data_IF_676601364562
#
_entry.id   IF_676601364562
#
_cell.length_a   1.000
_cell.length_b   1.000
_cell.length_c   1.000
_cell.angle_alpha   90.00
_cell.angle_beta   90.00
_cell.angle_gamma   90.00
#
_symmetry.space_group_name_H-M   'P 1'
#
loop_
_entity.id
_entity.type
_entity.pdbx_description
1 polymer ?
#
# COMPACT_ATOMS: atom_id res chain seq x y z
N UNK A 1 -79.57 -10.60 57.88
CA UNK A 1 -77.65 -9.80 57.88
C UNK A 1 -76.92 -11.09 57.01
N UNK A 2 -75.70 -10.03 56.67
CA UNK A 2 -74.83 -11.28 56.07
C UNK A 2 -74.27 -12.27 57.21
N UNK A 3 -74.04 -12.87 56.98
CA UNK A 3 -73.38 -14.09 58.13
C UNK A 3 -71.36 -13.83 57.66
N UNK A 4 -71.29 -14.53 59.57
CA UNK A 4 -69.62 -13.94 59.61
C UNK A 4 -68.94 -14.82 58.75
N UNK A 5 -69.24 -15.27 58.05
CA UNK A 5 -68.50 -15.94 56.82
C UNK A 5 -68.23 -14.93 55.77
N UNK A 6 -69.46 -14.63 55.38
CA UNK A 6 -69.55 -13.53 54.29
C UNK A 6 -68.84 -12.16 54.39
N UNK A 7 -68.95 -11.82 55.83
CA UNK A 7 -68.07 -10.68 56.43
C UNK A 7 -66.31 -10.41 56.02
N UNK A 8 -65.93 -11.89 56.11
CA UNK A 8 -64.51 -12.67 56.39
C UNK A 8 -64.31 -12.67 55.54
N UNK A 9 -64.51 -12.87 54.68
CA UNK A 9 -64.45 -13.06 52.67
C UNK A 9 -64.09 -11.70 52.49
N UNK A 10 -64.98 -10.87 52.58
CA UNK A 10 -65.08 -9.50 51.82
C UNK A 10 -63.71 -8.62 52.52
N UNK A 11 -63.70 -8.99 53.90
CA UNK A 11 -62.69 -8.12 54.05
C UNK A 11 -61.14 -8.54 54.14
N UNK A 12 -60.89 -9.94 53.92
CA UNK A 12 -59.91 -10.75 53.77
C UNK A 12 -59.47 -10.33 51.79
N UNK A 13 -60.61 -10.52 51.26
CA UNK A 13 -60.62 -10.08 49.52
C UNK A 13 -60.06 -8.24 49.29
N UNK A 14 -60.52 -6.93 50.58
CA UNK A 14 -59.96 -6.01 50.32
C UNK A 14 -59.03 -5.73 50.52
N UNK A 15 -58.60 -6.28 51.78
CA UNK A 15 -56.71 -6.61 52.09
C UNK A 15 -56.01 -7.01 50.84
N UNK A 16 -56.43 -8.53 50.02
CA UNK A 16 -55.75 -8.66 49.20
C UNK A 16 -55.59 -7.59 47.72
N UNK A 17 -56.55 -7.25 47.61
CA UNK A 17 -56.56 -6.17 46.55
C UNK A 17 -55.89 -5.02 46.93
N UNK A 18 -55.88 -4.22 48.15
CA UNK A 18 -54.78 -3.54 48.69
C UNK A 18 -53.65 -3.83 48.22
N UNK A 19 -53.22 -4.82 48.75
CA UNK A 19 -51.57 -5.05 48.40
C UNK A 19 -51.37 -5.64 47.17
N UNK A 20 -52.16 -5.89 46.46
CA UNK A 20 -52.31 -6.05 44.74
C UNK A 20 -51.73 -4.79 44.36
N UNK A 21 -52.91 -3.69 44.56
CA UNK A 21 -52.82 -2.60 44.33
C UNK A 21 -51.34 -1.47 44.48
N UNK A 22 -51.15 -1.43 45.98
CA UNK A 22 -49.46 -1.58 46.50
C UNK A 22 -48.69 -1.70 45.39
N UNK A 23 -49.03 -3.19 45.57
CA UNK A 23 -47.68 -3.64 44.74
C UNK A 23 -47.11 -2.94 43.78
N UNK A 24 -48.49 -2.91 42.44
CA UNK A 24 -48.83 -2.66 41.43
C UNK A 24 -47.95 -1.23 41.16
N UNK A 25 -48.40 -0.28 41.76
CA UNK A 25 -48.02 0.96 41.80
C UNK A 25 -46.61 0.82 42.05
N UNK A 26 -46.45 0.55 43.07
CA UNK A 26 -44.37 0.48 43.36
C UNK A 26 -43.41 -0.08 42.34
N UNK A 27 -44.16 -1.13 41.48
CA UNK A 27 -43.68 -1.53 40.58
C UNK A 27 -43.59 -0.77 39.30
N UNK A 28 -45.33 -0.14 38.74
CA UNK A 28 -45.08 0.92 38.15
C UNK A 28 -43.62 2.30 38.20
N UNK A 29 -43.78 2.49 39.40
CA UNK A 29 -42.73 3.19 39.86
C UNK A 29 -41.25 2.63 39.78
N UNK A 30 -41.11 1.74 39.86
CA UNK A 30 -39.43 1.11 39.99
C UNK A 30 -39.10 0.96 38.21
N UNK A 31 -40.32 0.34 37.36
CA UNK A 31 -40.69 0.30 36.16
C UNK A 31 -40.39 1.68 34.82
N UNK A 32 -40.36 3.03 35.73
CA UNK A 32 -40.41 4.55 35.21
C UNK A 32 -39.17 4.86 35.36
N UNK A 33 -38.12 4.54 36.75
CA UNK A 33 -36.51 4.47 36.85
C UNK A 33 -36.07 4.11 36.37
N UNK A 34 -36.19 2.40 36.11
CA UNK A 34 -35.73 2.20 35.14
C UNK A 34 -35.22 2.16 33.49
N UNK A 35 -36.76 3.08 32.83
CA UNK A 35 -36.73 3.09 31.78
C UNK A 35 -36.01 5.00 31.30
N UNK A 36 -35.64 5.68 32.62
CA UNK A 36 -35.05 6.54 32.78
C UNK A 36 -33.41 6.72 32.87
N UNK A 37 -33.07 5.60 33.86
CA UNK A 37 -31.35 4.70 33.54
C UNK A 37 -30.87 4.44 32.18
N UNK A 38 -32.24 3.52 31.21
CA UNK A 38 -31.51 3.33 30.01
C UNK A 38 -31.50 4.03 29.21
N UNK A 39 -32.63 5.21 29.00
CA UNK A 39 -32.67 6.65 28.10
C UNK A 39 -31.53 6.90 28.37
N UNK A 40 -30.82 7.37 29.69
CA UNK A 40 -29.40 7.55 29.91
C UNK A 40 -28.07 6.65 29.16
N UNK A 41 -28.21 5.99 29.30
CA UNK A 41 -27.84 4.93 29.10
C UNK A 41 -27.77 4.94 27.45
N UNK A 42 -28.94 4.99 26.93
CA UNK A 42 -28.97 5.34 25.34
C UNK A 42 -28.18 6.48 24.63
N UNK A 43 -28.39 7.81 25.51
CA UNK A 43 -27.47 8.58 25.35
C UNK A 43 -26.22 8.80 25.14
N UNK A 44 -25.86 8.18 26.52
CA UNK A 44 -24.42 7.66 26.76
C UNK A 44 -23.52 6.60 25.36
N UNK A 45 -24.13 5.69 25.16
CA UNK A 45 -23.67 5.17 24.18
C UNK A 45 -23.91 5.78 22.62
N UNK A 46 -24.59 6.78 22.61
CA UNK A 46 -24.72 7.71 20.92
C UNK A 46 -23.31 8.27 21.21
N UNK A 47 -22.84 9.06 22.49
CA UNK A 47 -22.07 9.75 22.58
C UNK A 47 -20.55 9.17 22.52
N UNK A 48 -20.89 7.45 22.48
CA UNK A 48 -19.52 6.85 22.95
C UNK A 48 -19.17 6.68 21.15
N UNK A 49 -20.51 6.00 20.68
CA UNK A 49 -20.20 5.64 19.02
C UNK A 49 -19.63 7.56 18.25
N UNK A 50 -20.10 8.32 18.49
CA UNK A 50 -19.72 9.56 17.71
C UNK A 50 -18.31 9.27 18.13
N UNK A 51 -17.52 9.12 19.04
CA UNK A 51 -16.30 9.60 19.82
C UNK A 51 -15.49 8.40 18.87
N UNK A 52 -16.18 7.46 19.25
CA UNK A 52 -15.45 6.18 18.05
C UNK A 52 -15.28 6.68 16.32
N UNK A 53 -16.29 7.39 15.85
CA UNK A 53 -16.68 7.84 14.50
C UNK A 53 -15.46 9.10 14.24
N UNK A 54 -15.28 9.94 14.93
CA UNK A 54 -14.05 10.95 15.11
C UNK A 54 -12.93 10.09 15.12
N UNK A 55 -12.93 9.26 16.06
CA UNK A 55 -11.33 8.58 16.33
C UNK A 55 -10.92 8.15 14.82
N UNK A 56 -11.85 6.78 14.86
CA UNK A 56 -11.65 6.23 13.22
C UNK A 56 -11.67 7.36 12.26
N UNK A 57 -12.06 8.54 11.58
CA UNK A 57 -11.63 9.31 11.11
C UNK A 57 -10.34 9.79 11.20
N UNK A 58 -9.86 10.55 12.27
CA UNK A 58 -8.41 11.06 12.64
C UNK A 58 -7.58 9.80 12.37
N UNK A 59 -8.04 9.01 12.57
CA UNK A 59 -6.88 7.91 12.66
C UNK A 59 -6.66 7.56 10.79
N UNK A 60 -7.80 6.91 10.25
CA UNK A 60 -7.69 7.16 8.64
C UNK A 60 -7.10 8.31 8.06
N UNK A 61 -7.03 9.41 8.63
CA UNK A 61 -6.48 10.96 8.25
C UNK A 61 -4.55 10.56 8.84
N UNK A 62 -4.48 10.25 9.90
CA UNK A 62 -3.32 9.83 9.88
C UNK A 62 -2.47 9.37 9.04
N UNK A 63 -3.41 7.60 8.44
CA UNK A 63 -2.72 7.01 8.38
C UNK A 63 -2.52 7.10 6.61
N UNK A 64 -3.70 7.97 6.15
CA UNK A 64 -3.16 7.99 4.73
C UNK A 64 -1.89 9.40 4.59
N UNK A 65 -1.82 10.33 5.57
CA UNK A 65 -0.61 11.43 5.40
C UNK A 65 0.55 10.16 5.77
N UNK A 66 0.39 9.43 6.85
CA UNK A 66 1.74 8.67 6.44
C UNK A 66 2.55 7.89 5.53
N UNK A 67 1.31 7.09 4.84
CA UNK A 67 1.43 6.67 3.35
C UNK A 67 2.04 7.31 2.47
N UNK A 68 1.06 8.69 2.24
CA UNK A 68 1.96 9.86 0.95
C UNK A 68 3.63 10.01 1.96
N UNK A 69 3.45 10.74 2.79
CA UNK A 69 4.71 10.57 3.33
C UNK A 69 5.58 9.80 2.91
N UNK A 70 5.71 7.93 3.19
CA UNK A 70 6.93 7.12 2.83
C UNK A 70 7.08 6.61 1.44
N UNK A 71 5.39 7.08 0.70
CA UNK A 71 5.46 6.59 -0.86
C UNK A 71 6.63 7.73 -1.39
N UNK A 72 6.33 9.10 -0.89
CA UNK A 72 7.63 9.97 -1.23
C UNK A 72 8.39 10.18 -1.25
N UNK A 73 8.94 9.23 0.14
CA UNK A 73 10.40 9.34 0.74
C UNK A 73 10.87 8.36 -0.15
N UNK A 74 10.12 6.76 -0.56
CA UNK A 74 10.77 6.11 -1.02
C UNK A 74 10.91 6.12 -2.39
N UNK A 75 10.06 6.76 -2.95
CA UNK A 75 10.40 7.09 -4.62
C UNK A 75 11.68 8.26 -4.54
N UNK A 76 11.91 9.40 -3.51
CA UNK A 76 13.32 9.69 -4.35
C UNK A 76 14.33 9.20 -3.61
N UNK A 77 14.09 8.17 -2.27
CA UNK A 77 15.49 6.97 -2.15
C UNK A 77 15.54 6.32 -3.59
N UNK A 78 14.76 6.10 -4.37
CA UNK A 78 14.98 5.07 -5.54
C UNK A 78 15.34 5.91 -6.88
N UNK A 79 15.14 7.38 -6.66
CA UNK A 79 15.46 8.10 -7.59
C UNK A 79 17.46 8.39 -7.52
N UNK A 80 17.51 8.52 -6.24
CA UNK A 80 18.81 9.19 -6.00
C UNK A 80 19.64 7.66 -5.92
N UNK A 81 19.20 6.51 -5.82
CA UNK A 81 20.08 5.28 -5.75
C UNK A 81 19.87 5.20 -7.42
N UNK A 82 18.93 4.79 -8.04
CA UNK A 82 19.22 4.93 -9.50
C UNK A 82 20.27 5.80 -10.45
N UNK A 83 19.91 6.84 -9.55
CA UNK A 83 21.14 8.14 -10.40
C UNK A 83 22.29 7.52 -9.95
N UNK A 84 22.37 7.47 -8.54
CA UNK A 84 24.15 7.17 -8.03
C UNK A 84 24.39 5.77 -8.72
N UNK A 85 23.72 4.50 -8.87
CA UNK A 85 24.15 3.44 -9.83
C UNK A 85 24.52 3.75 -11.32
N UNK A 86 23.91 4.36 -11.76
CA UNK A 86 24.02 4.75 -13.12
C UNK A 86 25.31 5.40 -13.58
N UNK A 87 25.48 6.30 -13.07
CA UNK A 87 26.70 7.14 -12.91
C UNK A 87 27.95 6.30 -12.40
N UNK A 88 27.60 5.85 -11.21
CA UNK A 88 29.06 4.24 -10.62
C UNK A 88 29.29 3.57 -11.53
N UNK A 89 27.95 2.44 -12.28
CA UNK A 89 28.66 1.89 -13.26
C UNK A 89 29.04 2.54 -14.33
N UNK A 90 28.45 3.39 -15.07
CA UNK A 90 29.09 4.18 -16.17
C UNK A 90 30.49 4.53 -16.33
N UNK A 91 30.94 4.88 -14.50
CA UNK A 91 32.14 5.52 -14.93
C UNK A 91 33.59 4.00 -14.85
N UNK A 92 33.06 3.16 -13.93
CA UNK A 92 33.58 1.75 -13.71
C UNK A 92 33.57 1.22 -14.88
N UNK A 93 32.83 0.81 -15.89
CA UNK A 93 33.15 0.82 -17.22
C UNK A 93 33.45 1.29 -18.02
N UNK A 94 33.76 3.07 -18.06
CA UNK A 94 34.13 4.00 -19.22
C UNK A 94 36.14 3.29 -18.76
N UNK A 95 35.94 3.38 -17.68
CA UNK A 95 37.50 3.31 -17.19
C UNK A 95 38.55 1.84 -17.03
N UNK A 96 36.99 1.09 -17.59
CA UNK A 96 37.55 -0.47 -18.02
C UNK A 96 38.07 -0.99 -16.38
N UNK A 97 37.23 -0.82 -15.53
CA UNK A 97 37.48 -1.51 -14.26
C UNK A 97 36.57 -2.47 -14.57
N UNK A 98 35.04 -2.58 -15.08
CA UNK A 98 34.71 -3.63 -15.36
C UNK A 98 34.93 -3.97 -16.99
N UNK A 99 35.46 -5.31 -17.29
CA UNK A 99 35.34 -5.53 -18.59
C UNK A 99 34.32 -6.00 -19.11
N UNK A 100 34.49 -5.58 -20.65
CA UNK A 100 32.93 -5.83 -21.59
C UNK A 100 32.55 -7.12 -21.41
N UNK A 101 33.07 -8.55 -21.41
CA UNK A 101 32.91 -9.55 -21.08
C UNK A 101 31.99 -9.94 -19.67
N UNK A 102 31.96 -9.02 -19.06
CA UNK A 102 31.21 -8.51 -17.83
C UNK A 102 29.29 -8.41 -18.68
N UNK A 103 28.98 -7.66 -18.91
CA UNK A 103 28.17 -7.28 -20.04
C UNK A 103 27.62 -8.71 -20.19
N UNK A 104 28.04 -9.85 -20.61
CA UNK A 104 27.00 -10.87 -21.17
C UNK A 104 26.67 -11.21 -19.91
N UNK A 105 27.27 -11.56 -18.63
CA UNK A 105 26.54 -11.77 -17.58
C UNK A 105 25.19 -11.10 -17.21
N UNK A 106 25.76 -9.66 -17.15
CA UNK A 106 24.27 -8.84 -16.18
C UNK A 106 23.43 -8.51 -17.19
N UNK A 107 23.19 -8.80 -19.10
CA UNK A 107 22.84 -9.02 -19.90
C UNK A 107 21.43 -10.62 -19.61
N UNK A 108 22.31 -11.59 -19.25
CA UNK A 108 21.20 -12.57 -18.67
C UNK A 108 20.66 -12.58 -17.88
N UNK A 109 20.97 -12.03 -16.80
CA UNK A 109 20.21 -11.58 -15.33
C UNK A 109 19.27 -10.16 -15.64
N UNK A 110 19.64 -9.47 -16.74
CA UNK A 110 18.36 -8.43 -17.33
C UNK A 110 17.17 -9.22 -17.76
N UNK A 111 17.82 -9.72 -18.35
CA UNK A 111 16.63 -10.43 -19.17
C UNK A 111 15.63 -11.10 -17.97
N UNK A 112 16.01 -11.40 -17.38
CA UNK A 112 15.11 -11.96 -16.44
C UNK A 112 13.74 -11.03 -16.10
N UNK A 113 13.67 -10.23 -16.63
CA UNK A 113 12.86 -8.93 -16.16
C UNK A 113 11.71 -9.37 -17.30
N UNK A 114 11.81 -9.76 -18.48
CA UNK A 114 10.21 -10.08 -19.52
C UNK A 114 9.70 -11.36 -18.74
N UNK A 115 9.98 -11.93 -17.87
CA UNK A 115 8.81 -12.77 -17.24
C UNK A 115 7.75 -11.75 -16.96
N UNK A 116 8.41 -10.17 -16.42
CA UNK A 116 7.09 -9.35 -15.80
C UNK A 116 6.50 -8.54 -16.82
N UNK A 117 6.69 -8.88 -18.21
CA UNK A 117 6.16 -8.27 -19.41
C UNK A 117 4.57 -8.31 -19.06
N UNK A 118 3.78 -7.79 -19.00
CA UNK A 118 2.38 -7.44 -18.70
C UNK A 118 1.97 -6.37 -19.63
N UNK A 119 0.81 -6.44 -20.01
CA UNK A 119 0.20 -6.08 -20.99
C UNK A 119 -0.23 -3.97 -20.99
N UNK A 120 -0.28 -3.91 -19.18
CA UNK A 120 -0.59 -2.81 -18.19
C UNK A 120 0.05 -1.49 -18.12
N UNK A 121 1.05 -1.83 -17.32
CA UNK A 121 2.29 -1.44 -16.66
C UNK A 121 3.80 -2.09 -16.52
N UNK A 122 5.06 -1.80 -16.02
CA UNK A 122 5.38 -0.11 -16.87
C UNK A 122 5.64 0.04 -17.89
N UNK A 123 5.44 -0.92 -19.01
CA UNK A 123 5.75 -0.49 -20.18
C UNK A 123 4.21 -0.98 -21.26
N UNK A 124 4.71 -0.30 -22.65
CA UNK A 124 3.57 -1.19 -23.64
C UNK A 124 4.11 -2.26 -24.12
N UNK A 125 3.21 -3.01 -24.74
CA UNK A 125 3.86 -4.02 -25.48
C UNK A 125 4.59 -3.81 -26.16
N UNK A 126 4.29 -2.81 -27.43
CA UNK A 126 5.54 -2.24 -27.91
C UNK A 126 6.65 -1.96 -27.37
N UNK A 127 6.75 -1.33 -26.64
CA UNK A 127 8.08 -1.28 -25.65
C UNK A 127 8.51 -2.41 -24.94
N UNK A 128 8.07 -3.35 -24.02
CA UNK A 128 8.55 -4.69 -24.01
C UNK A 128 8.94 -5.27 -24.83
N UNK A 129 8.12 -5.56 -26.45
CA UNK A 129 9.03 -6.13 -27.49
C UNK A 129 10.35 -5.38 -27.73
N UNK A 130 10.22 -4.11 -27.79
CA UNK A 130 11.96 -3.71 -28.02
C UNK A 130 12.86 -3.80 -27.07
N UNK A 131 12.71 -3.66 -25.72
CA UNK A 131 13.06 -3.86 -24.68
C UNK A 131 14.07 -5.83 -24.94
N UNK A 132 13.06 -6.22 -25.53
CA UNK A 132 13.46 -7.61 -25.64
C UNK A 132 14.76 -7.69 -26.35
N UNK A 133 14.11 -6.63 -27.91
CA UNK A 133 14.90 -6.84 -28.93
C UNK A 133 16.63 -6.58 -28.50
N UNK A 134 16.26 -5.21 -28.29
CA UNK A 134 17.92 -4.66 -27.25
C UNK A 134 18.26 -5.71 -26.59
N UNK A 135 17.42 -6.37 -25.62
CA UNK A 135 18.68 -7.05 -24.37
C UNK A 135 19.12 -8.74 -25.57
N UNK A 136 18.55 -9.13 -26.65
CA UNK A 136 18.99 -9.99 -27.47
C UNK A 136 20.29 -10.07 -28.28
N UNK A 137 20.45 -8.70 -28.84
CA UNK A 137 21.53 -7.65 -29.14
C UNK A 137 23.01 -8.31 -28.48
N UNK A 138 23.92 -8.81 -29.39
CA UNK A 138 25.09 -8.50 -28.62
C UNK A 138 25.52 -7.34 -27.86
N UNK A 139 26.12 -7.31 -26.59
CA UNK A 139 26.46 -6.24 -26.05
C UNK A 139 27.69 -5.58 -26.86
N UNK A 140 28.04 -6.08 -27.66
CA UNK A 140 29.26 -4.91 -28.17
C UNK A 140 28.65 -4.24 -29.94
N UNK A 141 27.48 -4.30 -30.06
CA UNK A 141 26.86 -4.14 -31.36
C UNK A 141 26.04 -3.35 -30.83
N UNK A 142 25.84 -2.96 -29.46
CA UNK A 142 24.61 -2.09 -29.20
C UNK A 142 25.04 -0.82 -29.39
N UNK A 143 24.32 0.60 -30.31
CA UNK A 143 24.97 1.85 -30.66
C UNK A 143 24.94 2.40 -29.41
N UNK A 144 25.34 3.82 -29.01
CA UNK A 144 24.81 4.53 -27.74
C UNK A 144 23.89 5.22 -27.99
N UNK A 145 23.21 5.26 -28.92
CA UNK A 145 21.42 5.52 -29.08
C UNK A 145 20.52 4.83 -28.11
N UNK A 146 20.88 3.34 -28.73
CA UNK A 146 20.50 1.93 -28.54
C UNK A 146 20.47 1.96 -26.75
N UNK A 147 21.94 2.18 -26.58
CA UNK A 147 22.06 1.89 -24.96
C UNK A 147 21.07 3.06 -24.33
N UNK A 148 20.94 4.09 -24.63
CA UNK A 148 20.16 5.25 -23.78
C UNK A 148 18.92 4.75 -24.05
N UNK A 149 18.34 4.25 -25.00
CA UNK A 149 17.12 3.72 -25.29
C UNK A 149 16.66 2.53 -24.20
N UNK A 150 17.62 1.73 -23.94
CA UNK A 150 17.01 1.13 -23.07
C UNK A 150 17.56 1.07 -21.67
N UNK A 151 18.15 2.06 -21.08
CA UNK A 151 18.24 2.98 -20.39
C UNK A 151 17.10 3.60 -19.85
N UNK A 152 16.48 3.94 -20.70
CA UNK A 152 15.00 4.87 -20.76
C UNK A 152 13.83 3.85 -20.08
N UNK A 153 13.97 2.65 -20.93
CA UNK A 153 12.88 1.61 -20.85
C UNK A 153 13.51 0.85 -19.62
N UNK A 154 14.53 0.95 -19.25
CA UNK A 154 14.81 0.36 -17.40
C UNK A 154 14.22 1.19 -16.55
N UNK A 155 14.73 2.57 -16.43
CA UNK A 155 14.33 3.70 -15.71
C UNK A 155 12.34 3.62 -15.86
N UNK A 156 11.52 3.14 -16.85
CA UNK A 156 10.27 3.42 -16.67
C UNK A 156 10.75 2.11 -15.94
N UNK A 157 10.85 0.83 -16.17
CA UNK A 157 10.74 -0.11 -15.50
C UNK A 157 10.75 -0.43 -13.70
N UNK A 158 11.61 0.54 -13.31
CA UNK A 158 12.50 0.49 -12.40
C UNK A 158 11.09 1.54 -11.63
N UNK A 159 10.61 2.48 -12.05
CA UNK A 159 9.47 3.46 -11.24
C UNK A 159 8.06 2.93 -10.95
N UNK A 160 7.63 1.43 -11.59
CA UNK A 160 6.77 1.03 -11.10
C UNK A 160 7.32 -0.61 -10.20
N UNK A 161 7.93 -0.96 -11.06
CA UNK A 161 8.55 -2.58 -10.44
C UNK A 161 9.89 -2.78 -9.85
N UNK A 162 10.06 -1.54 -8.96
CA UNK A 162 11.70 -1.12 -7.82
C UNK A 162 11.34 -2.55 -6.60
N UNK A 163 10.33 -3.29 -6.38
CA UNK A 163 10.35 -4.08 -5.67
C UNK A 163 10.91 -5.40 -6.43
N UNK A 164 11.07 -5.36 -7.59
CA UNK A 164 11.45 -6.77 -8.39
C UNK A 164 13.17 -6.23 -8.20
N UNK A 165 13.46 -7.17 -8.02
CA UNK A 165 15.11 -7.64 -8.28
C UNK A 165 16.04 -7.47 -9.33
N UNK A 166 15.04 -8.11 -10.78
CA UNK A 166 15.07 -7.78 -12.36
C UNK A 166 14.89 -6.25 -12.55
N UNK A 167 14.64 -5.66 -12.07
CA UNK A 167 14.55 -3.99 -12.48
C UNK A 167 15.84 -3.73 -12.08
N UNK A 168 16.28 -3.64 -10.92
CA UNK A 168 17.23 -3.63 -10.57
C UNK A 168 18.69 -3.78 -11.56
N UNK A 169 18.69 -5.27 -12.07
CA UNK A 169 19.35 -5.66 -12.52
C UNK A 169 19.28 -5.24 -14.19
N UNK A 170 18.43 -4.87 -14.59
CA UNK A 170 17.75 -4.24 -15.62
C UNK A 170 19.09 -2.92 -15.78
N UNK A 171 18.36 -2.05 -15.15
CA UNK A 171 19.31 -0.84 -14.81
C UNK A 171 20.79 -1.13 -14.94
N UNK A 172 21.59 -1.79 -14.06
CA UNK A 172 22.60 -1.80 -13.85
C UNK A 172 23.16 -2.42 -15.32
N UNK A 173 22.63 -3.11 -16.37
CA UNK A 173 22.89 -3.74 -17.39
C UNK A 173 22.46 -1.97 -18.37
N UNK A 174 21.87 -2.15 -18.47
CA UNK A 174 21.46 -0.54 -19.59
C UNK A 174 22.60 0.60 -19.09
N UNK A 175 23.13 0.67 -17.62
CA UNK A 175 24.39 1.83 -17.62
C UNK A 175 25.78 1.25 -18.03
N UNK A 176 25.84 -0.38 -17.97
CA UNK A 176 27.23 -0.67 -18.58
C UNK A 176 27.17 -0.32 -20.00
N UNK A 177 25.98 -0.44 -20.53
CA UNK A 177 25.65 -0.70 -22.29
C UNK A 177 26.09 0.78 -22.35
N UNK A 178 25.59 1.59 -21.92
CA UNK A 178 25.91 3.29 -22.34
C UNK A 178 27.31 3.24 -21.68
N UNK A 179 27.64 3.49 -20.61
CA UNK A 179 29.66 3.23 -20.51
C UNK A 179 30.31 2.59 -21.71
N UNK A 180 30.08 1.67 -21.78
CA UNK A 180 30.74 0.65 -22.99
C UNK A 180 30.82 1.28 -24.27
N UNK A 181 29.43 1.97 -25.03
CA UNK A 181 29.36 2.53 -26.24
C UNK A 181 29.95 3.63 -26.30
N UNK A 182 29.95 4.77 -24.79
CA UNK A 182 30.10 5.80 -24.92
C UNK A 182 32.03 5.76 -24.93
N UNK A 183 32.73 5.05 -24.23
CA UNK A 183 34.07 4.39 -24.56
C UNK A 183 34.42 4.11 -25.91
N UNK A 184 33.60 3.32 -26.36
CA UNK A 184 34.12 2.72 -27.67
C UNK A 184 33.98 4.26 -28.86
N UNK A 185 33.04 4.88 -29.08
CA UNK A 185 32.72 6.14 -29.63
C UNK A 185 34.16 7.45 -29.30
N UNK A 186 34.73 7.17 -27.90
CA UNK A 186 35.82 8.46 -27.76
C UNK A 186 37.08 7.79 -28.55
N UNK A 187 37.14 6.20 -28.47
CA UNK A 187 38.44 5.27 -28.89
C UNK A 187 37.86 5.63 -30.63
N UNK A 188 37.01 5.83 -30.74
CA UNK A 188 36.95 5.57 -32.77
C UNK A 188 37.34 7.00 -33.09
N UNK A 189 36.68 8.27 -32.15
CA UNK A 189 36.60 9.52 -32.44
C UNK A 189 38.29 10.56 -32.06
N UNK A 190 38.90 9.47 -31.53
CA UNK A 190 39.82 10.18 -30.84
C UNK A 190 41.12 9.99 -31.91
N UNK A 191 40.78 8.80 -32.81
CA UNK A 191 42.47 8.37 -34.16
C UNK A 191 42.27 9.49 -35.17
#
# INVERSE_FOLDING_TARGET
MPDVATIYVIGLSLTIIGMLGGGLFWLGGEFREIRMRFKEIDERFREIDRRFDELRGYVDGRFNELKGYIDSRVNRLSEAFSSYQEFFIELLMTEGVIKPERAVIAKNEARRIMRLATSINPLTKEEWKRLGELLDKDPNDLTYEEALELRELARKVIREYMDYAEAWKLLMYASMMVGLTKKKREEQGGG
#
